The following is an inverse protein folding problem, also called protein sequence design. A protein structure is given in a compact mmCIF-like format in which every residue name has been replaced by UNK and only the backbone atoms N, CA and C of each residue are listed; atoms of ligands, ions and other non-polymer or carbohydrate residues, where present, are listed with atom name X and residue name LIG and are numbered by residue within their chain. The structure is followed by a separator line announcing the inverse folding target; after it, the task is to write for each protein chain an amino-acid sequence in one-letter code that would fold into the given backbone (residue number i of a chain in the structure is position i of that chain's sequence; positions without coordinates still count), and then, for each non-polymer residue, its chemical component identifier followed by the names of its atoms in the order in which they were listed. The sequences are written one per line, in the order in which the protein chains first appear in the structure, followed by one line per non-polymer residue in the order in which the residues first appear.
data_IF_634752459622
#
_entry.id   IF_634752459622
#
_cell.length_a   1.000
_cell.length_b   1.000
_cell.length_c   1.000
_cell.angle_alpha   90.00
_cell.angle_beta   90.00
_cell.angle_gamma   90.00
#
_symmetry.space_group_name_H-M   'P 1'
#
loop_
_entity.id
_entity.type
_entity.pdbx_description
1 polymer ?
#
# COMPACT_ATOMS: atom_id res chain seq x y z
N UNK A 1 2.76 20.62 3.50
CA UNK A 1 3.56 19.85 4.72
C UNK A 1 3.51 18.11 4.16
N UNK A 2 4.69 18.02 4.19
CA UNK A 2 5.05 16.42 3.69
C UNK A 2 3.85 15.85 4.60
N UNK A 3 3.12 14.36 4.56
CA UNK A 3 2.71 13.62 5.03
C UNK A 3 3.72 12.19 4.94
N UNK A 4 4.40 11.58 5.83
CA UNK A 4 5.08 10.32 6.06
C UNK A 4 4.40 9.75 7.18
N UNK A 5 4.44 8.35 6.78
CA UNK A 5 4.34 7.46 8.40
C UNK A 5 5.97 7.72 8.90
N UNK A 6 6.03 7.70 9.97
CA UNK A 6 7.04 7.18 11.03
C UNK A 6 7.76 6.34 11.08
N UNK A 7 9.30 6.10 10.96
CA UNK A 7 9.95 4.33 10.91
C UNK A 7 9.19 3.86 11.67
N UNK A 8 8.84 3.51 12.83
CA UNK A 8 8.04 2.55 13.42
C UNK A 8 6.77 3.37 14.17
N UNK A 9 5.43 2.25 14.06
CA UNK A 9 4.72 2.78 14.76
C UNK A 9 4.99 2.17 16.23
N UNK A 10 4.36 2.66 17.22
CA UNK A 10 4.26 2.20 18.31
C UNK A 10 3.10 1.95 19.16
N UNK A 11 2.95 1.65 20.05
CA UNK A 11 1.46 1.27 21.05
C UNK A 11 -0.01 0.66 20.13
N UNK A 12 1.08 0.12 19.10
CA UNK A 12 -0.09 -1.13 18.15
C UNK A 12 -0.51 -2.73 18.27
N UNK A 13 -1.37 -2.85 17.88
CA UNK A 13 -1.76 -3.99 18.11
C UNK A 13 -1.42 -4.65 16.87
N UNK A 14 -0.54 -6.01 16.17
CA UNK A 14 -0.24 -6.22 14.84
C UNK A 14 -1.06 -7.46 14.88
N UNK A 15 -1.70 -7.95 14.24
CA UNK A 15 -2.43 -9.15 13.31
C UNK A 15 -1.09 -10.02 12.92
N UNK A 16 -1.14 -11.57 13.76
CA UNK A 16 -0.18 -12.50 13.54
C UNK A 16 -0.04 -13.14 12.11
N UNK A 17 -1.34 -13.50 11.59
CA UNK A 17 -2.05 -14.11 10.16
C UNK A 17 -1.79 -12.52 9.34
N UNK A 18 -1.01 -13.23 7.96
CA UNK A 18 -1.16 -12.45 7.04
C UNK A 18 -2.43 -12.08 6.48
N UNK A 19 -2.18 -11.08 5.34
CA UNK A 19 -3.24 -10.62 4.46
C UNK A 19 -2.43 -11.26 3.19
N UNK A 20 -2.85 -12.31 2.33
CA UNK A 20 -1.83 -13.15 1.20
C UNK A 20 -2.93 -12.90 0.28
N UNK A 21 -2.43 -11.76 -0.82
CA UNK A 21 -2.96 -11.80 -2.24
C UNK A 21 -1.73 -12.60 -3.53
N UNK A 22 -2.72 -12.88 -4.38
CA UNK A 22 -1.78 -13.08 -5.36
C UNK A 22 -0.74 -14.59 -5.53
N UNK A 23 -1.15 -15.40 -4.34
CA UNK A 23 -0.52 -16.62 -4.50
C UNK A 23 0.66 -15.98 -3.43
N UNK A 24 0.85 -15.31 -2.82
CA UNK A 24 1.74 -14.80 -1.78
C UNK A 24 2.87 -14.03 -2.93
N UNK A 25 1.81 -13.12 -3.36
CA UNK A 25 3.37 -12.00 -4.44
C UNK A 25 3.26 -10.62 -3.94
N UNK A 26 2.08 -10.47 -2.66
CA UNK A 26 2.19 -9.60 -2.11
C UNK A 26 0.98 -9.82 -0.76
N UNK A 27 2.39 -9.50 0.35
CA UNK A 27 1.76 -9.73 1.59
C UNK A 27 1.80 -8.62 2.47
N UNK A 28 0.80 -8.68 3.26
CA UNK A 28 0.75 -7.57 4.02
C UNK A 28 0.26 -7.86 5.82
N UNK A 29 0.73 -7.44 6.99
CA UNK A 29 -0.69 -7.35 7.61
C UNK A 29 -0.43 -6.13 8.36
N UNK A 30 -2.10 -6.28 8.91
CA UNK A 30 -2.93 -5.17 9.81
C UNK A 30 -2.50 -4.98 11.03
N UNK A 31 -2.02 -3.57 11.46
CA UNK A 31 -1.92 -2.70 12.26
C UNK A 31 -3.22 -2.00 13.05
N UNK A 32 -3.62 -2.48 14.26
CA UNK A 32 -4.39 -1.47 14.84
C UNK A 32 -4.19 -0.54 15.99
N UNK A 33 -4.56 0.63 15.31
CA UNK A 33 -3.84 2.08 16.91
C UNK A 33 -5.37 1.65 17.98
N UNK A 34 -5.26 2.39 18.86
CA UNK A 34 -5.73 2.72 20.22
C UNK A 34 -7.19 2.81 19.79
N UNK A 35 -7.18 4.15 18.79
CA UNK A 35 -8.47 4.81 18.75
C UNK A 35 -9.49 3.70 17.55
N UNK A 36 -8.87 2.54 17.13
CA UNK A 36 -9.48 1.15 16.33
C UNK A 36 -9.48 1.27 14.69
N UNK A 37 -8.33 2.77 14.37
CA UNK A 37 -7.97 2.78 13.12
C UNK A 37 -7.38 1.37 12.59
N UNK A 38 -7.19 1.44 11.39
CA UNK A 38 -6.08 0.48 10.92
C UNK A 38 -5.51 0.76 9.73
N UNK A 39 -4.49 0.54 9.85
CA UNK A 39 -3.30 0.36 8.15
C UNK A 39 -2.47 -1.02 8.25
N UNK A 40 -2.05 -1.17 6.98
CA UNK A 40 -1.77 -2.20 6.60
C UNK A 40 -0.19 -2.23 6.47
N UNK A 41 0.72 -2.50 6.82
CA UNK A 41 2.12 -3.25 6.64
C UNK A 41 2.69 -3.85 5.10
N UNK A 42 3.21 -3.91 3.95
CA UNK A 42 3.31 -4.97 3.03
C UNK A 42 4.40 -5.11 2.24
N UNK A 43 4.46 -5.80 1.34
CA UNK A 43 5.57 -6.07 0.49
C UNK A 43 4.95 -6.57 -0.84
N UNK A 44 5.25 -6.12 -2.18
CA UNK A 44 5.01 -6.17 -3.36
C UNK A 44 5.84 -6.99 -3.82
N UNK A 45 5.80 -8.09 -4.58
CA UNK A 45 7.24 -8.70 -5.48
C UNK A 45 6.31 -8.84 -6.68
N UNK A 46 7.95 -8.76 -7.47
CA UNK A 46 7.40 -8.31 -9.06
C UNK A 46 6.34 -9.06 -9.68
N UNK A 47 5.75 -8.43 -10.35
CA UNK A 47 4.11 -8.69 -10.88
C UNK A 47 3.67 -7.37 -11.31
N UNK A 48 2.38 -7.76 -11.65
CA UNK A 48 1.47 -6.45 -12.12
C UNK A 48 0.14 -6.90 -11.27
N UNK A 49 -0.82 -6.12 -10.58
CA UNK A 49 -1.35 -6.24 -9.21
C UNK A 49 -2.84 -5.40 -10.23
N UNK A 50 -3.97 -5.80 -9.59
CA UNK A 50 -5.10 -5.21 -9.55
C UNK A 50 -5.66 -4.96 -8.47
N UNK A 51 -6.21 -4.03 -7.51
CA UNK A 51 -6.63 -3.95 -6.39
C UNK A 51 -7.82 -3.09 -6.52
N UNK A 52 -8.90 -3.31 -5.71
CA UNK A 52 -9.66 -2.28 -5.62
C UNK A 52 -10.04 -2.00 -4.40
N UNK A 53 -10.74 -0.73 -4.46
CA UNK A 53 -11.06 -0.21 -2.92
C UNK A 53 -12.40 0.09 -2.38
N UNK A 54 -12.42 -0.21 -1.10
CA UNK A 54 -14.03 -0.02 -0.60
C UNK A 54 -13.98 1.71 -0.20
N UNK A 55 -13.40 1.80 0.94
CA UNK A 55 -13.21 3.10 1.44
C UNK A 55 -11.77 4.01 0.38
N UNK A 56 -11.59 4.92 0.54
CA UNK A 56 -10.60 5.80 -0.19
C UNK A 56 -9.19 4.72 0.88
N UNK A 57 -7.67 5.12 -0.25
CA UNK A 57 -6.89 4.33 0.63
C UNK A 57 -6.39 5.77 -0.04
N UNK A 58 -4.73 5.62 1.41
CA UNK A 58 -3.76 6.28 0.78
C UNK A 58 -2.15 5.15 0.74
N UNK A 59 -1.34 4.99 -0.20
CA UNK A 59 -0.78 4.14 -0.32
C UNK A 59 0.90 4.89 -0.28
N UNK A 60 1.51 4.61 1.06
CA UNK A 60 2.68 5.17 1.25
C UNK A 60 3.83 4.20 0.82
N UNK A 61 4.91 4.36 -0.66
CA UNK A 61 5.59 3.45 -1.00
C UNK A 61 7.11 4.01 0.19
N UNK A 62 7.48 2.93 1.39
CA UNK A 62 8.58 3.06 2.48
C UNK A 62 10.04 2.60 1.74
N UNK A 63 9.88 2.02 0.74
CA UNK A 63 11.40 1.61 0.09
C UNK A 63 10.67 1.05 -1.35
N UNK A 64 11.91 0.55 -2.33
CA UNK A 64 11.60 -0.25 -3.18
C UNK A 64 11.09 0.79 -4.53
N UNK A 65 10.92 0.38 -5.72
CA UNK A 65 10.08 1.32 -6.61
C UNK A 65 9.54 0.77 -7.19
N UNK A 66 8.18 1.27 -7.79
CA UNK A 66 6.97 0.46 -8.68
C UNK A 66 6.42 1.69 -9.75
N UNK A 67 5.48 1.00 -10.37
CA UNK A 67 4.64 2.32 -10.98
C UNK A 67 3.02 1.90 -10.79
N UNK A 68 2.23 2.75 -10.87
CA UNK A 68 0.82 3.00 -10.58
C UNK A 68 -0.01 3.42 -11.74
N UNK A 69 -1.26 2.87 -12.00
CA UNK A 69 -2.19 3.61 -12.83
C UNK A 69 -3.61 3.61 -12.06
N UNK A 70 -4.01 4.23 -11.90
CA UNK A 70 -5.55 4.36 -11.23
C UNK A 70 -6.56 4.81 -11.83
N UNK A 71 -7.45 4.23 -11.47
CA UNK A 71 -8.62 4.15 -12.69
C UNK A 71 -9.11 5.56 -12.72
N UNK A 72 -9.05 5.70 -14.22
CA UNK A 72 -9.27 7.04 -15.22
C UNK A 72 -8.45 7.48 -15.02
N UNK A 73 -7.18 7.47 -15.09
CA UNK A 73 -5.42 7.54 -15.51
C UNK A 73 -5.34 7.01 -16.87
N UNK A 74 -4.45 7.50 -17.53
CA UNK A 74 -4.68 6.85 -18.77
C UNK A 74 -2.89 6.43 -18.88
N UNK A 75 -2.08 7.01 -17.94
CA UNK A 75 -0.40 6.99 -18.10
C UNK A 75 0.01 6.29 -16.55
N UNK A 76 0.92 4.95 -16.43
CA UNK A 76 1.57 4.96 -15.65
C UNK A 76 2.35 6.01 -14.51
N UNK A 77 2.42 6.20 -13.61
CA UNK A 77 2.93 7.13 -12.82
C UNK A 77 4.05 5.96 -11.83
N UNK A 78 5.47 6.84 -11.76
CA UNK A 78 6.18 5.86 -11.24
C UNK A 78 6.89 6.64 -9.64
N UNK A 79 6.26 5.35 -8.65
CA UNK A 79 6.83 5.74 -7.11
C UNK A 79 7.59 5.24 -6.64
N UNK A 80 8.42 5.61 -5.53
CA UNK A 80 9.93 4.71 -5.36
C UNK A 80 9.28 5.45 -3.43
N UNK A 81 10.74 5.06 -2.70
CA UNK A 81 10.55 4.72 -1.27
C UNK A 81 10.15 6.66 -1.01
N UNK A 82 9.64 6.93 -0.02
CA UNK A 82 9.59 8.30 0.30
C UNK A 82 8.02 8.94 -0.65
N UNK A 83 7.46 8.20 -1.26
CA UNK A 83 6.35 8.67 -2.49
C UNK A 83 4.96 8.18 -1.93
N UNK A 84 4.19 8.41 -2.39
CA UNK A 84 2.73 8.36 -1.84
C UNK A 84 1.82 8.65 -2.92
N UNK A 85 0.08 8.24 -3.09
CA UNK A 85 -0.68 8.28 -4.08
C UNK A 85 -1.67 7.62 -3.21
N UNK A 86 -2.75 8.24 -3.76
CA UNK A 86 -4.28 8.32 -3.02
C UNK A 86 -5.50 7.43 -3.73
N UNK A 87 -6.19 6.63 -3.73
CA UNK A 87 -6.85 6.12 -4.60
C UNK A 87 -8.64 6.38 -3.86
N UNK A 88 -9.64 6.87 -4.55
CA UNK A 88 -11.10 7.12 -4.34
C UNK A 88 -11.44 5.82 -3.43
N UNK A 89 -12.62 6.30 -3.09
CA UNK A 89 -13.18 4.75 -2.52
C UNK A 89 -14.01 4.38 -3.90
N UNK A 90 -14.22 3.00 -3.46
CA UNK A 90 -15.04 2.20 -4.76
C UNK A 90 -14.68 2.35 -6.26
N UNK A 91 -12.97 2.41 -5.95
CA UNK A 91 -12.28 2.38 -7.22
C UNK A 91 -11.45 1.34 -7.14
N UNK A 92 -10.07 1.48 -8.14
CA UNK A 92 -9.37 0.57 -8.68
C UNK A 92 -8.02 1.13 -8.74
N UNK A 93 -6.99 0.76 -8.38
CA UNK A 93 -5.61 0.45 -9.01
C UNK A 93 -4.87 -0.24 -9.54
N UNK A 94 -4.32 0.05 -10.79
CA UNK A 94 -3.05 -0.91 -10.73
C UNK A 94 -1.57 -0.85 -10.14
N UNK A 95 -0.93 -1.79 -9.92
CA UNK A 95 0.83 -1.52 -9.59
C UNK A 95 1.57 -2.64 -10.17
N UNK A 96 3.02 -2.31 -10.53
CA UNK A 96 3.32 -2.88 -10.87
C UNK A 96 4.79 -2.56 -10.49
N UNK A 97 5.56 -3.87 -10.31
CA UNK A 97 7.19 -3.94 -9.99
C UNK A 97 7.66 -4.93 -10.87
N UNK A 98 8.96 -4.54 -11.25
CA UNK A 98 9.72 -4.99 -12.04
C UNK A 98 10.74 -5.62 -11.40
N UNK A 99 11.28 -5.18 -10.49
CA UNK A 99 12.08 -6.06 -9.67
C UNK A 99 11.92 -5.61 -7.81
N UNK A 100 12.79 -6.45 -7.81
CA UNK A 100 13.19 -6.01 -6.17
C UNK A 100 11.81 -6.64 -5.61
N UNK A 101 11.49 -5.72 -4.24
CA UNK A 101 10.46 -5.47 -3.42
C UNK A 101 9.87 -4.10 -3.50
N UNK A 102 8.71 -4.12 -3.28
CA UNK A 102 8.40 -2.74 -3.37
C UNK A 102 7.59 -3.03 -1.87
N UNK A 103 7.69 -1.86 -1.21
CA UNK A 103 7.29 -2.16 0.55
C UNK A 103 6.37 -0.19 0.81
N UNK A 104 5.36 -1.03 1.63
CA UNK A 104 4.25 0.05 1.59
C UNK A 104 3.65 -0.17 3.03
N UNK A 105 3.17 1.21 3.10
CA UNK A 105 1.95 1.58 4.31
C UNK A 105 0.40 1.91 3.35
N UNK A 106 -0.16 1.28 4.13
CA UNK A 106 -1.88 1.48 3.43
C UNK A 106 -2.47 2.00 4.73
N UNK A 107 -2.89 3.30 4.13
CA UNK A 107 -4.18 4.03 5.32
C UNK A 107 -5.26 3.54 4.88
N UNK A 108 -6.75 3.46 5.60
CA UNK A 108 -8.06 3.56 4.76
C UNK A 108 -8.55 5.22 5.41
N UNK A 109 -9.29 6.02 4.56
CA UNK A 109 -9.25 7.23 4.92
C UNK A 109 -10.96 7.00 5.74
#
# INVERSE_FOLDING_TARGET
MDYRSPEQFNNVTATCKANVYFDGRVVSHTITFADGSRKTLGLIYPGSFKFNTGVAERMEIIAGACRVRVAGQGDWIGFAGGTRFDVPANSFFEIEVSEGIAEYVCSFL
#
